data_IF_539585761121
#
_entry.id   IF_539585761121
#
_cell.length_a   1.000
_cell.length_b   1.000
_cell.length_c   1.000
_cell.angle_alpha   90.00
_cell.angle_beta   90.00
_cell.angle_gamma   90.00
#
_symmetry.space_group_name_H-M   'P 1'
#
loop_
_entity.id
_entity.type
_entity.pdbx_description
1 polymer ?
#
# COMPACT_ATOMS: atom_id res chain seq x y z
N UNK A 1 18.74 -6.70 -36.84
CA UNK A 1 19.17 -6.30 -35.81
C UNK A 1 18.34 -6.28 -34.54
N UNK A 2 19.12 -6.63 -33.35
CA UNK A 2 18.22 -6.85 -32.30
C UNK A 2 18.49 -4.95 -32.11
N UNK A 3 17.35 -4.71 -31.37
CA UNK A 3 17.19 -2.82 -30.82
C UNK A 3 18.14 -3.26 -29.87
N UNK A 4 18.93 -1.87 -30.03
CA UNK A 4 19.71 -1.87 -28.95
C UNK A 4 19.09 -0.43 -28.04
N UNK A 5 18.43 -0.73 -26.83
CA UNK A 5 17.82 0.18 -26.13
C UNK A 5 19.04 1.01 -25.42
N UNK A 6 18.38 2.06 -25.62
CA UNK A 6 19.55 3.11 -24.36
C UNK A 6 18.53 4.20 -23.26
N UNK A 7 19.26 4.82 -22.58
CA UNK A 7 18.82 5.42 -21.25
C UNK A 7 18.95 6.46 -22.25
N UNK A 8 17.81 7.51 -22.09
CA UNK A 8 17.43 9.14 -21.99
C UNK A 8 17.30 9.86 -20.50
N UNK A 9 16.70 9.45 -19.51
CA UNK A 9 16.20 10.11 -18.68
C UNK A 9 15.63 9.15 -17.83
N UNK A 10 15.41 9.67 -16.33
CA UNK A 10 14.40 8.95 -15.35
C UNK A 10 14.35 10.32 -14.37
N UNK A 11 13.70 9.91 -13.59
CA UNK A 11 13.29 11.20 -12.40
C UNK A 11 12.35 10.48 -11.67
N UNK A 12 12.46 10.37 -10.23
CA UNK A 12 11.35 10.11 -9.10
C UNK A 12 11.21 10.89 -8.51
N UNK A 13 9.64 11.18 -8.13
CA UNK A 13 8.95 12.74 -7.31
C UNK A 13 8.41 12.18 -6.14
N UNK A 14 7.85 12.43 -5.30
CA UNK A 14 7.10 12.48 -4.45
C UNK A 14 6.22 13.51 -4.47
N UNK A 15 4.89 13.32 -4.84
CA UNK A 15 3.75 14.03 -5.63
C UNK A 15 2.38 14.37 -4.92
N UNK A 16 2.56 13.61 -3.46
CA UNK A 16 1.60 13.68 -2.42
C UNK A 16 1.12 15.36 -2.11
N UNK A 17 -0.13 15.73 -2.22
CA UNK A 17 -0.61 16.63 -1.71
C UNK A 17 -0.67 17.25 0.19
N UNK A 18 -1.41 15.96 0.46
CA UNK A 18 -1.30 16.14 2.00
C UNK A 18 -0.03 15.52 2.90
N UNK A 19 0.14 14.59 2.55
CA UNK A 19 1.31 13.87 2.82
C UNK A 19 2.35 13.04 1.38
N UNK A 20 3.54 14.21 1.46
CA UNK A 20 4.46 14.46 0.18
C UNK A 20 4.81 12.97 -0.22
N UNK A 21 4.88 12.18 0.90
CA UNK A 21 5.49 10.46 0.78
C UNK A 21 4.61 9.88 0.15
N UNK A 22 3.31 9.67 0.53
CA UNK A 22 2.32 9.15 0.09
C UNK A 22 1.58 8.80 -1.57
N UNK A 23 2.38 9.35 -2.57
CA UNK A 23 2.30 9.41 -3.42
C UNK A 23 3.48 9.49 -4.30
N UNK A 24 4.06 8.96 -5.39
CA UNK A 24 5.38 8.81 -6.12
C UNK A 24 4.87 8.79 -7.47
N UNK A 25 5.39 9.37 -8.14
CA UNK A 25 5.49 9.66 -9.33
C UNK A 25 6.77 9.08 -9.93
N UNK A 26 7.00 7.94 -11.04
CA UNK A 26 8.25 7.71 -11.28
C UNK A 26 8.13 7.75 -13.43
N UNK A 27 9.26 8.95 -13.79
CA UNK A 27 9.41 8.58 -15.18
C UNK A 27 10.63 8.28 -15.62
N UNK A 28 10.54 7.30 -16.89
CA UNK A 28 11.40 7.08 -17.87
C UNK A 28 11.34 7.31 -19.13
N UNK A 29 12.40 8.03 -19.72
CA UNK A 29 12.56 8.20 -21.16
C UNK A 29 13.74 6.49 -21.93
N UNK A 30 13.83 6.21 -22.60
CA UNK A 30 14.23 5.17 -23.38
C UNK A 30 13.90 5.39 -25.13
N UNK A 31 15.59 5.42 -25.86
CA UNK A 31 14.65 4.80 -26.65
C UNK A 31 15.47 3.30 -27.29
N UNK A 32 14.44 2.45 -28.27
CA UNK A 32 14.55 1.12 -28.48
C UNK A 32 15.64 1.00 -29.32
N UNK A 33 15.61 1.87 -30.49
CA UNK A 33 16.82 1.89 -31.32
C UNK A 33 17.85 3.22 -31.64
N UNK A 34 19.19 2.85 -32.00
CA UNK A 34 19.93 3.88 -32.46
C UNK A 34 19.72 4.37 -33.94
N UNK A 35 19.23 3.78 -34.60
CA UNK A 35 18.80 4.16 -35.93
C UNK A 35 17.96 4.84 -36.41
N UNK A 36 16.82 4.75 -35.31
CA UNK A 36 15.52 5.99 -34.98
C UNK A 36 15.51 6.56 -33.81
N UNK A 37 17.17 7.45 -33.78
CA UNK A 37 17.26 8.40 -32.34
C UNK A 37 15.98 9.76 -32.07
N UNK A 38 14.81 9.82 -32.82
CA UNK A 38 13.99 10.78 -32.51
C UNK A 38 12.96 9.85 -32.09
N UNK A 39 12.68 8.86 -32.25
CA UNK A 39 11.57 8.01 -31.44
C UNK A 39 11.56 7.47 -30.04
N UNK A 40 11.55 8.16 -29.41
CA UNK A 40 11.94 8.25 -27.91
C UNK A 40 10.45 7.88 -27.34
N UNK A 41 10.83 6.85 -26.17
CA UNK A 41 9.41 6.51 -25.46
C UNK A 41 9.41 6.75 -24.02
N UNK A 42 8.21 7.24 -23.91
CA UNK A 42 7.75 7.63 -21.75
C UNK A 42 6.93 6.84 -21.37
N UNK A 43 7.78 5.95 -20.39
CA UNK A 43 7.34 5.12 -19.14
C UNK A 43 6.92 6.03 -17.93
N UNK A 44 5.79 6.29 -17.54
CA UNK A 44 5.35 7.10 -16.23
C UNK A 44 4.44 5.79 -15.51
N UNK A 45 5.74 5.70 -14.64
CA UNK A 45 4.34 4.88 -12.72
C UNK A 45 3.95 5.96 -11.70
N UNK A 46 2.48 6.10 -11.78
CA UNK A 46 1.82 6.53 -10.92
C UNK A 46 1.44 5.56 -9.31
N UNK A 47 2.32 5.66 -8.32
CA UNK A 47 1.67 4.37 -7.59
C UNK A 47 1.36 5.78 -6.01
N UNK A 48 0.25 5.03 -5.69
CA UNK A 48 -0.13 5.25 -4.15
C UNK A 48 -0.09 4.22 -3.59
N UNK A 49 0.78 4.86 -2.30
CA UNK A 49 1.35 4.28 -1.42
C UNK A 49 0.20 3.47 -0.31
N UNK A 50 -0.51 4.25 0.41
CA UNK A 50 -1.63 4.36 0.78
C UNK A 50 -2.99 3.68 0.92
N UNK A 51 -3.64 3.77 -1.12
CA UNK A 51 -4.25 3.46 -1.53
C UNK A 51 -3.60 1.89 -2.00
N UNK A 52 -2.71 1.58 -2.77
CA UNK A 52 -2.30 0.32 -3.75
C UNK A 52 -2.47 0.59 -4.68
N UNK A 53 -3.14 1.66 -5.35
CA UNK A 53 -3.29 1.89 -6.74
C UNK A 53 -2.25 2.32 -7.63
N UNK A 54 -2.16 1.60 -8.48
CA UNK A 54 -0.41 1.81 -9.75
C UNK A 54 -1.42 1.62 -10.81
N UNK A 55 -0.86 2.47 -11.63
CA UNK A 55 -1.51 3.13 -12.98
C UNK A 55 0.16 3.49 -13.94
N UNK A 56 0.35 2.60 -15.25
CA UNK A 56 1.40 2.68 -16.28
C UNK A 56 0.76 2.97 -17.35
N UNK A 57 1.71 4.55 -17.91
CA UNK A 57 1.44 4.96 -18.75
C UNK A 57 2.90 4.93 -19.70
N UNK A 58 2.49 4.58 -21.41
CA UNK A 58 3.29 4.39 -22.53
C UNK A 58 2.93 5.62 -23.40
N UNK A 59 3.81 6.28 -23.36
CA UNK A 59 3.64 7.77 -24.31
C UNK A 59 2.38 8.65 -24.22
N UNK A 60 2.04 8.44 -22.66
CA UNK A 60 0.28 9.02 -22.45
C UNK A 60 -0.53 8.23 -22.57
N UNK A 61 -0.41 6.89 -22.92
CA UNK A 61 -1.72 6.20 -23.28
C UNK A 61 -1.73 5.36 -21.85
N UNK A 62 -2.69 4.77 -20.97
CA UNK A 62 -2.81 4.57 -19.99
C UNK A 62 -2.29 3.09 -20.61
N UNK A 63 -1.55 1.65 -20.10
CA UNK A 63 -1.28 0.81 -20.34
C UNK A 63 -1.91 -0.21 -19.55
N UNK A 64 -1.87 0.03 -18.28
CA UNK A 64 -2.07 -0.59 -16.81
C UNK A 64 -2.42 0.21 -15.67
N UNK A 65 -3.95 -0.44 -14.66
CA UNK A 65 -4.21 -0.51 -13.65
C UNK A 65 -4.17 -1.19 -12.74
N UNK A 66 -4.07 -1.18 -11.96
CA UNK A 66 -4.75 -2.06 -10.54
C UNK A 66 -4.43 -1.52 -9.71
N UNK A 67 -4.79 -2.10 -8.46
CA UNK A 67 -5.04 -1.55 -6.50
C UNK A 67 -4.30 -3.03 -6.38
N UNK A 68 -3.53 -2.97 -5.34
CA UNK A 68 -2.98 -3.57 -4.14
C UNK A 68 -2.28 -3.12 -3.46
N UNK A 69 -2.04 -3.23 -2.25
CA UNK A 69 -0.96 -2.74 -1.23
C UNK A 69 0.11 -3.11 -1.31
N UNK A 70 0.66 -4.55 -2.18
CA UNK A 70 1.80 -5.60 -1.77
C UNK A 70 2.56 -4.64 -2.24
N UNK A 71 3.70 -4.42 -1.17
CA UNK A 71 5.01 -4.15 -1.61
C UNK A 71 5.70 -3.94 -3.19
N UNK A 72 5.09 -5.44 -3.55
CA UNK A 72 6.13 -6.04 -4.73
C UNK A 72 4.93 -5.54 -5.97
N UNK A 73 5.30 -5.23 -7.07
CA UNK A 73 4.80 -5.13 -8.75
C UNK A 73 5.39 -5.18 -9.82
N UNK A 74 4.97 -5.79 -10.51
CA UNK A 74 5.94 -6.20 -11.85
C UNK A 74 4.88 -6.05 -12.71
N UNK A 75 4.34 -5.58 -13.83
CA UNK A 75 3.89 -5.41 -15.32
C UNK A 75 4.49 -5.48 -15.96
N UNK A 76 3.93 -6.08 -17.48
CA UNK A 76 5.05 -6.41 -18.33
C UNK A 76 4.31 -5.99 -19.91
N UNK A 77 5.00 -5.42 -20.48
CA UNK A 77 4.48 -5.21 -21.95
C UNK A 77 4.80 -5.28 -23.09
N UNK A 78 4.87 -5.40 -24.34
CA UNK A 78 5.15 -5.51 -25.63
C UNK A 78 5.45 -3.91 -26.03
N UNK A 79 7.02 -3.57 -26.69
CA UNK A 79 7.43 -2.52 -27.39
C UNK A 79 8.55 -1.83 -28.25
N UNK A 80 7.77 -2.29 -29.61
CA UNK A 80 8.44 -2.06 -30.57
C UNK A 80 9.38 -3.21 -30.67
N UNK A 81 9.04 -4.95 -30.33
CA UNK A 81 9.39 -6.10 -30.31
C UNK A 81 10.48 -6.41 -28.92
N UNK A 82 10.41 -5.43 -27.79
CA UNK A 82 11.67 -5.63 -26.89
C UNK A 82 10.46 -6.14 -25.61
N UNK A 83 10.44 -6.62 -24.82
CA UNK A 83 9.85 -6.55 -23.11
C UNK A 83 10.15 -5.41 -22.56
N UNK A 84 9.40 -4.70 -22.34
CA UNK A 84 9.18 -3.82 -21.30
C UNK A 84 8.59 -4.54 -19.58
N UNK A 85 9.58 -4.50 -18.80
CA UNK A 85 9.28 -4.62 -17.18
C UNK A 85 9.28 -3.72 -16.25
N UNK A 86 8.28 -3.11 -15.86
CA UNK A 86 8.05 -2.02 -14.77
C UNK A 86 7.77 -2.21 -13.21
N UNK A 87 8.29 -2.27 -12.44
CA UNK A 87 8.16 -3.11 -11.20
C UNK A 87 8.85 -2.24 -10.13
N UNK A 88 7.83 -2.42 -8.53
CA UNK A 88 8.19 -2.32 -7.42
C UNK A 88 8.70 -3.33 -6.84
N UNK A 89 9.92 -3.48 -5.97
CA UNK A 89 10.59 -4.62 -4.97
C UNK A 89 11.14 -4.15 -3.53
N UNK A 90 11.30 -4.50 -2.60
CA UNK A 90 11.98 -4.13 -1.55
C UNK A 90 12.88 -4.02 -1.94
N UNK A 91 14.03 -4.66 -2.43
CA UNK A 91 15.27 -4.20 -2.97
C UNK A 91 15.74 -3.22 -4.20
N UNK A 92 14.74 -2.95 -4.74
CA UNK A 92 14.73 -1.47 -5.75
C UNK A 92 13.14 -0.96 -5.77
N UNK A 93 13.25 0.03 -4.82
CA UNK A 93 11.72 0.57 -4.64
C UNK A 93 10.89 0.84 -6.14
N UNK A 94 11.77 0.86 -7.71
CA UNK A 94 11.54 1.11 -8.73
C UNK A 94 12.38 0.34 -9.87
N UNK A 95 11.85 0.27 -10.44
CA UNK A 95 12.59 -0.32 -11.58
C UNK A 95 11.89 -0.10 -13.12
N UNK A 96 12.49 -0.41 -13.92
CA UNK A 96 12.32 -0.53 -15.35
C UNK A 96 13.44 -1.53 -15.83
N UNK A 97 12.92 -2.52 -16.79
CA UNK A 97 13.93 -3.37 -17.68
C UNK A 97 13.53 -3.60 -19.52
N UNK A 98 14.45 -3.70 -20.21
CA UNK A 98 14.51 -4.09 -21.59
C UNK A 98 14.62 -5.40 -21.35
N UNK A 99 14.32 -6.50 -21.75
CA UNK A 99 14.68 -7.34 -22.48
C UNK A 99 15.58 -8.09 -21.37
N UNK A 100 14.94 -7.84 -19.88
CA UNK A 100 15.62 -8.26 -18.50
C UNK A 100 16.76 -7.16 -18.12
N UNK A 101 17.45 -6.35 -19.07
CA UNK A 101 18.59 -5.47 -18.62
C UNK A 101 17.98 -4.35 -18.02
N UNK A 102 18.22 -4.08 -16.54
CA UNK A 102 17.70 -2.63 -16.02
C UNK A 102 17.87 -1.81 -17.03
N UNK A 103 17.23 -0.43 -16.64
CA UNK A 103 17.36 0.79 -17.33
C UNK A 103 18.34 1.73 -16.81
N UNK A 104 19.07 1.34 -16.19
CA UNK A 104 20.36 2.23 -15.21
C UNK A 104 21.79 1.47 -15.86
N UNK A 105 21.39 0.29 -16.36
CA UNK A 105 22.52 -0.77 -17.28
C UNK A 105 22.27 -0.34 -18.44
N UNK A 106 21.74 0.43 -19.00
CA UNK A 106 21.57 0.30 -20.42
C UNK A 106 22.72 2.03 -20.87
N UNK A 107 23.09 2.04 -21.88
CA UNK A 107 23.81 2.97 -22.43
C UNK A 107 23.17 4.20 -22.52
N UNK A 108 23.92 5.34 -22.14
CA UNK A 108 23.74 6.50 -22.96
C UNK A 108 23.37 6.92 -24.35
N UNK A 109 22.57 7.48 -24.83
CA UNK A 109 22.49 7.73 -26.26
C UNK A 109 23.49 8.47 -26.46
N UNK A 110 24.39 8.20 -27.91
CA UNK A 110 25.43 9.04 -27.80
C UNK A 110 25.38 9.58 -29.39
N UNK A 111 25.10 10.64 -29.48
CA UNK A 111 25.19 11.15 -31.05
C UNK A 111 25.84 10.69 -32.09
N UNK A 112 25.31 9.93 -33.30
CA UNK A 112 26.66 10.09 -33.99
C UNK A 112 27.51 11.00 -34.49
N UNK A 113 28.76 10.85 -34.54
CA UNK A 113 29.41 12.06 -34.61
C UNK A 113 29.85 12.63 -33.75
N UNK A 114 29.76 12.36 -32.46
CA UNK A 114 30.23 12.60 -30.81
C UNK A 114 31.66 11.64 -30.49
N UNK A 115 32.55 12.26 -31.05
CA UNK A 115 33.77 11.64 -30.48
C UNK A 115 33.88 11.89 -28.93
N UNK A 116 34.28 10.61 -27.78
CA UNK A 116 34.08 10.99 -26.53
C UNK A 116 35.28 11.77 -26.23
N UNK A 117 35.96 12.54 -26.34
CA UNK A 117 36.61 13.13 -25.01
C UNK A 117 35.99 13.35 -24.30
N UNK A 118 36.89 12.40 -23.02
CA UNK A 118 37.03 12.22 -22.17
C UNK A 118 36.65 13.68 -20.88
N UNK A 119 35.71 13.75 -20.46
CA UNK A 119 35.70 14.40 -19.34
C UNK A 119 34.66 14.30 -18.16
N UNK A 120 35.58 13.88 -17.00
CA UNK A 120 35.40 13.60 -15.52
C UNK A 120 34.13 14.73 -15.52
N UNK A 121 33.08 14.58 -14.35
CA UNK A 121 32.43 15.13 -13.27
C UNK A 121 32.33 16.82 -13.32
N UNK A 122 30.53 17.11 -13.36
CA UNK A 122 29.99 18.08 -12.54
C UNK A 122 29.75 18.72 -13.97
N UNK A 123 28.67 19.01 -14.11
CA UNK A 123 27.80 19.79 -15.18
C UNK A 123 26.15 19.66 -15.39
N UNK A 124 25.31 20.44 -14.62
CA UNK A 124 24.28 20.67 -15.02
C UNK A 124 23.99 20.89 -16.53
N UNK A 125 23.35 19.92 -16.72
CA UNK A 125 22.76 20.05 -18.34
C UNK A 125 21.49 20.42 -18.43
N UNK A 126 21.47 21.89 -18.77
CA UNK A 126 19.74 22.34 -19.31
C UNK A 126 19.77 21.50 -20.77
N UNK A 127 18.79 20.77 -20.04
CA UNK A 127 17.73 20.27 -21.45
C UNK A 127 17.22 20.80 -22.16
N UNK A 128 17.38 20.60 -23.77
CA UNK A 128 16.48 21.03 -24.80
C UNK A 128 15.11 21.77 -24.61
N UNK A 129 14.16 22.42 -25.22
CA UNK A 129 13.23 23.04 -24.88
C UNK A 129 11.83 21.75 -25.32
N UNK A 130 10.93 21.89 -24.63
CA UNK A 130 9.61 20.55 -24.91
C UNK A 130 8.74 21.54 -25.54
N UNK A 131 8.50 20.62 -26.70
CA UNK A 131 7.71 21.28 -27.65
C UNK A 131 6.56 20.30 -27.84
N UNK A 132 5.13 20.82 -27.43
CA UNK A 132 4.14 20.35 -28.04
C UNK A 132 3.12 19.50 -27.12
N UNK A 133 3.64 18.17 -26.58
CA UNK A 133 2.09 17.34 -25.86
C UNK A 133 2.15 17.20 -24.78
N UNK A 134 3.21 17.67 -23.96
CA UNK A 134 3.11 18.13 -22.44
C UNK A 134 1.70 18.56 -21.81
N UNK A 135 0.99 19.12 -22.36
CA UNK A 135 -0.11 19.94 -21.80
C UNK A 135 -1.26 19.16 -21.74
N UNK A 136 -1.80 18.22 -22.77
CA UNK A 136 -2.43 16.95 -22.72
C UNK A 136 -2.14 16.53 -22.10
N UNK A 137 -0.98 15.47 -22.07
CA UNK A 137 -0.26 14.97 -21.02
C UNK A 137 -0.38 15.13 -19.26
N UNK A 138 -0.06 15.92 -19.50
CA UNK A 138 0.15 16.83 -17.73
C UNK A 138 -1.27 16.69 -17.07
N UNK A 139 -2.49 17.42 -18.01
CA UNK A 139 -3.36 17.19 -17.82
C UNK A 139 -4.57 16.23 -17.15
N UNK A 140 -4.24 14.88 -18.32
CA UNK A 140 -4.49 13.44 -17.98
C UNK A 140 -4.09 12.74 -16.92
N UNK A 141 -2.61 13.15 -16.42
CA UNK A 141 -2.08 12.86 -15.59
C UNK A 141 -2.43 13.35 -14.17
N UNK A 142 -2.95 14.55 -14.38
CA UNK A 142 -3.64 15.37 -13.28
C UNK A 142 -4.79 14.80 -12.56
N UNK A 143 -5.80 14.80 -13.94
CA UNK A 143 -7.05 13.91 -13.58
C UNK A 143 -6.72 12.37 -12.88
N UNK A 144 -6.02 11.60 -13.37
CA UNK A 144 -6.32 10.52 -12.39
C UNK A 144 -5.15 10.43 -11.15
N UNK A 145 -4.65 12.22 -10.69
CA UNK A 145 -4.12 12.16 -9.57
C UNK A 145 -5.28 12.87 -8.56
N UNK A 146 -5.98 13.62 -9.21
CA UNK A 146 -7.08 14.37 -8.24
C UNK A 146 -7.90 12.86 -7.78
N UNK A 147 -8.63 12.14 -8.84
CA UNK A 147 -9.18 10.65 -8.47
C UNK A 147 -8.25 9.46 -7.17
N UNK A 148 -6.68 10.14 -7.34
CA UNK A 148 -5.94 8.85 -6.39
C UNK A 148 -6.36 10.15 -5.17
N UNK A 149 -6.50 11.17 -5.32
CA UNK A 149 -6.39 12.27 -3.54
C UNK A 149 -8.15 11.85 -2.93
N UNK A 150 -8.63 11.67 -3.47
CA UNK A 150 -10.44 11.26 -3.52
C UNK A 150 -9.76 9.94 -2.81
N UNK A 151 -9.36 8.92 -3.22
CA UNK A 151 -9.21 7.59 -2.58
C UNK A 151 -8.27 7.66 -1.35
N UNK A 152 -7.83 8.54 -1.31
CA UNK A 152 -6.67 8.50 0.36
C UNK A 152 -7.07 9.25 0.95
N UNK A 153 -8.37 10.31 1.03
CA UNK A 153 -9.33 10.80 1.59
C UNK A 153 -10.13 9.98 2.59
N UNK A 154 -10.54 8.99 1.33
CA UNK A 154 -11.42 7.84 2.27
C UNK A 154 -10.71 7.35 2.62
N UNK A 155 -9.49 6.58 2.48
CA UNK A 155 -8.68 6.03 3.12
C UNK A 155 -8.21 6.65 4.91
N UNK A 156 -7.98 7.15 4.55
CA UNK A 156 -7.90 8.21 5.86
C UNK A 156 -9.07 8.19 7.13
N UNK A 157 -10.63 8.74 6.42
CA UNK A 157 -11.59 8.55 6.97
C UNK A 157 -11.87 6.95 7.66
N UNK A 158 -11.61 6.28 6.87
CA UNK A 158 -11.82 4.62 7.34
C UNK A 158 -10.85 4.46 8.31
N UNK A 159 -9.73 4.84 8.59
CA UNK A 159 -9.12 4.92 9.56
C UNK A 159 -9.11 5.34 10.53
N UNK A 160 -9.59 6.60 10.36
CA UNK A 160 -10.26 7.56 11.67
C UNK A 160 -11.65 7.30 12.24
N UNK A 161 -12.49 6.54 11.51
CA UNK A 161 -13.61 6.34 12.47
C UNK A 161 -13.15 4.97 12.82
N UNK A 162 -12.61 3.65 12.08
CA UNK A 162 -11.85 2.62 12.41
C UNK A 162 -11.45 2.60 13.93
N UNK A 163 -10.58 3.99 14.01
CA UNK A 163 -10.06 3.95 15.93
C UNK A 163 -11.18 4.68 16.63
N UNK A 164 -11.92 5.60 16.51
CA UNK A 164 -13.00 5.55 17.00
C UNK A 164 -13.76 4.47 17.67
N UNK A 165 -14.54 3.66 16.55
CA UNK A 165 -15.11 2.16 16.89
C UNK A 165 -14.33 1.76 17.96
N UNK A 166 -13.05 1.45 17.78
CA UNK A 166 -12.02 0.98 18.58
C UNK A 166 -12.13 1.03 20.03
N UNK A 167 -12.17 2.77 20.23
CA UNK A 167 -11.95 3.37 21.57
C UNK A 167 -13.46 3.47 22.38
N UNK A 168 -14.48 3.61 21.48
CA UNK A 168 -15.63 3.34 21.72
C UNK A 168 -15.82 1.81 22.73
N UNK A 169 -15.12 0.64 21.52
CA UNK A 169 -15.61 -0.85 22.34
C UNK A 169 -14.77 -0.67 23.66
N UNK A 170 -13.40 -0.38 23.85
CA UNK A 170 -12.51 -0.06 24.84
C UNK A 170 -13.41 0.57 25.83
N UNK A 171 -14.39 1.01 25.72
CA UNK A 171 -15.02 1.79 27.16
C UNK A 171 -16.11 1.26 27.19
N UNK A 172 -17.19 0.50 26.31
CA UNK A 172 -17.69 -0.46 26.84
C UNK A 172 -17.10 -1.51 28.10
N UNK A 173 -16.03 -2.61 27.02
CA UNK A 173 -15.46 -3.50 27.84
C UNK A 173 -14.98 -3.20 29.36
N UNK A 174 -15.06 -1.87 29.35
CA UNK A 174 -14.19 -1.11 30.72
C UNK A 174 -15.40 -0.99 31.69
N UNK A 175 -17.00 -0.84 30.98
CA UNK A 175 -18.23 -0.49 32.01
C UNK A 175 -18.64 -1.46 32.15
N UNK A 176 -18.81 -2.67 31.17
CA UNK A 176 -18.90 -4.44 31.50
C UNK A 176 -18.19 -5.15 32.41
N UNK A 177 -16.92 -4.51 32.43
CA UNK A 177 -15.93 -5.39 33.74
C UNK A 177 -16.24 -4.84 34.92
N UNK A 178 -16.90 -3.39 34.84
CA UNK A 178 -17.34 -2.30 36.09
C UNK A 178 -18.68 -3.58 36.68
N UNK A 179 -19.01 -3.53 35.86
CA UNK A 179 -21.16 -3.97 36.76
C UNK A 179 -20.35 -5.50 36.60
N UNK A 180 -19.75 -6.16 36.18
CA UNK A 180 -19.03 -7.38 36.61
C UNK A 180 -18.83 -7.51 38.34
N UNK A 181 -18.11 -6.31 38.30
CA UNK A 181 -17.51 -6.51 39.38
C UNK A 181 -18.44 -6.17 40.63
N UNK A 182 -19.35 -5.00 40.15
CA UNK A 182 -20.12 -4.96 41.41
C UNK A 182 -21.70 -5.94 41.61
N UNK A 183 -21.42 -6.42 40.76
CA UNK A 183 -22.30 -8.10 40.95
C UNK A 183 -21.92 -8.78 41.56
N UNK A 184 -20.33 -9.38 41.58
CA UNK A 184 -19.89 -9.91 42.13
C UNK A 184 -19.60 -9.69 43.31
N UNK A 185 -19.47 -8.30 44.10
CA UNK A 185 -19.33 -7.88 45.43
C UNK A 185 -20.54 -7.78 46.28
N UNK A 186 -21.96 -7.70 45.16
CA UNK A 186 -23.53 -7.75 46.19
C UNK A 186 -23.00 -9.04 46.08
N UNK A 187 -23.06 -10.45 45.70
CA UNK A 187 -23.51 -11.72 45.74
C UNK A 187 -22.49 -12.14 46.79
N UNK A 188 -21.31 -11.64 47.09
CA UNK A 188 -20.17 -12.10 47.80
C UNK A 188 -21.07 -11.39 49.43
N UNK A 189 -21.44 -10.50 49.13
CA UNK A 189 -22.25 -9.65 50.29
C UNK A 189 -23.03 -10.43 50.76
N UNK A 190 -24.00 -10.94 50.04
CA UNK A 190 -25.57 -11.86 50.18
C UNK A 190 -25.14 -13.08 51.18
N UNK A 191 -24.46 -13.62 50.44
CA UNK A 191 -23.70 -14.91 50.95
C UNK A 191 -23.18 -14.63 52.31
N UNK A 192 -22.48 -14.45 52.66
CA UNK A 192 -21.59 -13.48 53.73
C UNK A 192 -22.69 -13.48 54.96
N UNK A 193 -23.74 -12.23 54.50
CA UNK A 193 -24.88 -12.32 55.56
C UNK A 193 -25.97 -13.48 55.52
N UNK A 194 -26.14 -13.99 54.99
CA UNK A 194 -26.75 -15.44 54.53
C UNK A 194 -26.20 -16.70 55.47
N UNK A 195 -24.75 -16.82 55.36
CA UNK A 195 -24.00 -17.54 55.91
C UNK A 195 -23.75 -16.77 57.68
N UNK A 196 -23.65 -15.96 58.17
CA UNK A 196 -23.93 -15.13 59.09
C UNK A 196 -25.52 -15.02 59.93
N UNK A 197 -26.21 -15.64 59.07
CA UNK A 197 -27.54 -15.62 59.57
C UNK A 197 -28.01 -17.35 59.91
N UNK A 198 -27.59 -17.81 58.91
CA UNK A 198 -27.35 -19.47 59.72
C UNK A 198 -26.59 -19.75 60.92
N UNK A 199 -25.44 -18.94 60.62
CA UNK A 199 -24.56 -19.33 62.30
C UNK A 199 -25.51 -18.82 63.04
N UNK A 200 -25.85 -18.11 63.37
CA UNK A 200 -26.95 -17.26 64.63
C UNK A 200 -28.42 -17.94 64.68
N UNK A 201 -28.67 -18.59 63.87
CA UNK A 201 -30.18 -19.41 64.10
C UNK A 201 -29.36 -20.66 64.36
N UNK A 202 -28.32 -20.87 64.66
CA UNK A 202 -28.23 -22.36 65.62
C UNK A 202 -28.75 -23.51 64.57
N UNK A 203 -29.31 -23.43 63.44
CA UNK A 203 -29.22 -24.72 62.33
C UNK A 203 -28.42 -25.25 61.86
N UNK A 204 -27.61 -26.48 63.06
CA UNK A 204 -26.29 -26.79 62.48
C UNK A 204 -27.31 -27.91 61.49
N UNK A 205 -26.60 -27.88 60.37
CA UNK A 205 -26.75 -28.38 59.25
C UNK A 205 -25.89 -30.23 59.01
N UNK A 206 -26.44 -30.27 60.52
CA UNK A 206 -25.61 -31.95 60.38
C UNK A 206 -26.96 -33.00 60.40
N UNK A 207 -27.32 -33.12 58.81
CA UNK A 207 -28.87 -33.60 58.42
C UNK A 207 -28.97 -33.20 57.20
N UNK A 208 -28.01 -33.19 56.28
CA UNK A 208 -28.86 -33.87 55.03
C UNK A 208 -27.82 -35.08 53.96
N UNK A 209 -27.49 -35.73 55.04
CA UNK A 209 -27.62 -36.59 54.00
C UNK A 209 -28.13 -36.92 52.79
N UNK A 210 -27.64 -36.51 51.98
CA UNK A 210 -28.70 -36.84 50.69
C UNK A 210 -28.57 -38.21 50.15
N UNK A 211 -29.67 -38.73 50.11
CA UNK A 211 -29.73 -40.04 49.66
C UNK A 211 -29.00 -40.58 47.95
N UNK A 212 -28.43 -41.06 47.59
CA UNK A 212 -27.86 -41.35 45.98
C UNK A 212 -29.44 -41.96 46.08
N UNK A 213 -30.09 -41.36 45.08
CA UNK A 213 -31.08 -41.57 44.23
C UNK A 213 -30.81 -42.53 42.93
N UNK A 214 -30.61 -43.70 43.05
CA UNK A 214 -30.20 -44.83 42.12
C UNK A 214 -31.67 -44.42 40.69
N UNK A 215 -31.35 -44.48 39.52
CA UNK A 215 -32.56 -43.88 38.64
C UNK A 215 -31.90 -44.49 37.12
N UNK A 216 -32.06 -45.37 36.55
CA UNK A 216 -31.14 -45.93 35.33
C UNK A 216 -32.15 -45.35 34.18
N UNK A 217 -31.13 -45.06 33.05
CA UNK A 217 -31.44 -46.00 31.95
C UNK A 217 -33.11 -45.93 31.53
N UNK A 218 -33.41 -44.96 30.38
CA UNK A 218 -32.99 -45.76 29.09
C UNK A 218 -33.37 -44.47 27.45
N UNK A 219 -33.00 -44.83 26.68
CA UNK A 219 -33.04 -45.10 25.37
C UNK A 219 -33.73 -43.77 24.49
N UNK A 220 -33.02 -43.62 23.79
CA UNK A 220 -33.30 -42.92 21.73
C UNK A 220 -33.05 -41.48 21.73
#
# INVERSE_FOLDING_TARGET
MPNEPYQVYHERQDVGKRLKTSKKRVYWRLGLSPHEPTRKHEVLLVHSLISGKKIVFLDGVEVHNSKSISPTFNFQFPLLGSLISIGASDSSPYYLKVDSVNFRDLPYYTPPGSSSVGLSQGGVSSGPPLGGDMAVERERARRVMNDLDEDLNLALKIQEEENRISDAKKDRESEDERIARRMQEEYDREMGEHEEYLRKSGVDLEGVRMGRGDGGEEHF
#
